data_IF_456112640644
#
_entry.id   IF_456112640644
#
_cell.length_a   1.000
_cell.length_b   1.000
_cell.length_c   1.000
_cell.angle_alpha   90.00
_cell.angle_beta   90.00
_cell.angle_gamma   90.00
#
_symmetry.space_group_name_H-M   'P 1'
#
loop_
_entity.id
_entity.type
_entity.pdbx_description
1 polymer ?
#
# COMPACT_ATOMS: atom_id res chain seq x y z
N UNK A 1 10.55 39.97 -75.46
CA UNK A 1 9.83 39.43 -76.52
C UNK A 1 9.14 38.40 -75.26
N UNK A 2 7.78 37.91 -75.25
CA UNK A 2 6.61 38.82 -75.78
C UNK A 2 5.64 38.06 -75.15
N UNK A 3 4.75 39.66 -74.71
CA UNK A 3 3.24 39.11 -73.80
C UNK A 3 2.62 38.27 -74.21
N UNK A 4 1.44 36.80 -73.65
CA UNK A 4 0.30 37.27 -74.15
C UNK A 4 -0.04 36.07 -72.76
N UNK A 5 -1.76 36.74 -72.03
CA UNK A 5 -2.47 36.28 -72.14
C UNK A 5 -3.67 36.48 -72.91
N UNK A 6 -4.88 35.69 -73.22
CA UNK A 6 -5.74 35.48 -72.15
C UNK A 6 -6.22 34.07 -71.96
N UNK A 7 -7.17 33.62 -71.62
CA UNK A 7 -9.10 33.76 -71.27
C UNK A 7 -9.54 33.41 -69.80
N UNK A 8 -10.59 34.40 -69.49
CA UNK A 8 -11.32 34.02 -68.43
C UNK A 8 -12.70 32.94 -69.46
N UNK A 9 -13.12 31.75 -68.94
CA UNK A 9 -14.37 31.56 -68.62
C UNK A 9 -14.99 31.12 -67.32
N UNK A 10 -15.98 32.35 -67.24
CA UNK A 10 -17.27 32.63 -66.01
C UNK A 10 -18.07 31.13 -66.49
N UNK A 11 -17.79 29.98 -65.49
CA UNK A 11 -18.98 29.26 -65.49
C UNK A 11 -19.40 29.80 -63.88
N UNK A 12 -20.89 30.20 -64.23
CA UNK A 12 -22.21 30.12 -63.71
C UNK A 12 -22.44 28.83 -63.07
N UNK A 13 -22.40 28.43 -61.48
CA UNK A 13 -22.86 27.34 -61.32
C UNK A 13 -23.78 27.60 -60.21
N UNK A 14 -25.36 27.81 -60.36
CA UNK A 14 -26.21 27.63 -59.38
C UNK A 14 -26.03 26.29 -58.31
N UNK A 15 -25.34 26.35 -57.67
CA UNK A 15 -25.52 25.96 -56.08
C UNK A 15 -26.76 25.87 -55.77
N UNK A 16 -27.68 25.27 -55.54
CA UNK A 16 -29.01 24.87 -54.65
C UNK A 16 -28.32 24.64 -53.25
N UNK A 17 -29.16 25.78 -52.44
CA UNK A 17 -28.59 25.93 -51.09
C UNK A 17 -29.48 25.04 -51.06
N UNK A 18 -28.55 23.81 -50.41
CA UNK A 18 -28.93 22.52 -49.11
C UNK A 18 -28.79 23.19 -47.85
N UNK A 19 -29.52 22.96 -46.92
CA UNK A 19 -29.49 23.53 -45.64
C UNK A 19 -28.74 22.82 -45.23
N UNK A 20 -27.34 23.22 -44.04
CA UNK A 20 -26.51 22.56 -43.28
C UNK A 20 -27.67 21.37 -42.26
N UNK A 21 -26.91 20.34 -41.99
CA UNK A 21 -27.29 19.86 -40.72
C UNK A 21 -27.52 20.34 -39.52
N UNK A 22 -28.44 21.05 -38.87
CA UNK A 22 -28.65 21.90 -38.13
C UNK A 22 -28.04 20.65 -36.86
N UNK A 23 -26.69 20.92 -36.54
CA UNK A 23 -25.36 20.59 -35.42
C UNK A 23 -25.95 21.00 -34.04
N UNK A 24 -26.72 19.21 -33.88
CA UNK A 24 -27.32 19.64 -32.61
C UNK A 24 -26.38 19.77 -31.82
N UNK A 25 -26.39 20.55 -30.87
CA UNK A 25 -25.73 21.19 -29.88
C UNK A 25 -25.71 19.96 -28.72
N UNK A 26 -24.58 19.43 -28.52
CA UNK A 26 -24.02 18.11 -27.66
C UNK A 26 -25.32 18.79 -26.50
N UNK A 27 -25.82 17.70 -26.04
CA UNK A 27 -26.54 17.57 -24.71
C UNK A 27 -25.53 17.74 -23.54
N UNK A 28 -25.81 18.72 -22.54
CA UNK A 28 -25.00 18.91 -21.52
C UNK A 28 -24.87 17.61 -20.99
N UNK A 29 -23.65 16.77 -20.62
CA UNK A 29 -23.71 15.20 -20.11
C UNK A 29 -23.44 16.53 -18.50
N UNK A 30 -24.34 15.70 -17.78
CA UNK A 30 -24.52 15.88 -16.60
C UNK A 30 -23.07 15.07 -15.70
N UNK A 31 -22.06 16.33 -14.73
CA UNK A 31 -21.53 15.15 -13.91
C UNK A 31 -21.39 13.76 -13.37
N UNK A 32 -20.78 13.17 -13.54
CA UNK A 32 -20.64 12.07 -13.16
C UNK A 32 -19.94 11.43 -12.07
N UNK A 33 -21.09 11.04 -11.20
CA UNK A 33 -20.89 11.16 -9.32
C UNK A 33 -20.86 9.55 -9.12
N UNK A 34 -19.62 8.57 -8.46
CA UNK A 34 -19.75 7.74 -7.87
C UNK A 34 -19.74 7.87 -6.29
N UNK A 35 -20.71 7.12 -5.72
CA UNK A 35 -20.36 6.99 -3.87
C UNK A 35 -19.54 5.99 -3.36
N UNK A 36 -18.41 5.90 -2.71
CA UNK A 36 -17.07 5.06 -2.25
C UNK A 36 -17.12 5.17 -0.58
N UNK A 37 -17.26 4.13 -0.23
CA UNK A 37 -17.35 3.64 1.06
C UNK A 37 -15.65 3.95 1.64
N UNK A 38 -15.19 4.89 2.71
CA UNK A 38 -14.30 4.87 3.25
C UNK A 38 -13.69 3.56 4.18
N UNK A 39 -14.74 2.81 4.68
CA UNK A 39 -14.82 1.87 5.06
C UNK A 39 -15.58 0.35 5.14
N UNK A 40 -15.45 -0.59 5.12
CA UNK A 40 -15.81 -2.00 4.86
C UNK A 40 -17.47 -2.32 5.59
N UNK A 41 -17.57 -1.88 6.40
CA UNK A 41 -18.48 -1.47 7.36
C UNK A 41 -19.63 -0.92 6.97
N UNK A 42 -19.86 0.16 6.18
CA UNK A 42 -20.20 1.06 5.64
C UNK A 42 -21.17 0.39 3.62
N UNK A 43 -20.65 -0.45 3.55
CA UNK A 43 -20.29 -1.04 2.06
C UNK A 43 -21.63 -0.72 2.03
N UNK A 44 -22.17 -2.02 2.36
CA UNK A 44 -23.95 -2.52 2.58
C UNK A 44 -25.05 -1.54 2.50
N UNK A 45 -24.78 -0.32 3.45
CA UNK A 45 -25.69 0.38 4.13
C UNK A 45 -25.61 1.21 2.65
N UNK A 46 -24.61 1.68 2.15
CA UNK A 46 -24.22 2.23 0.66
C UNK A 46 -24.70 1.86 -0.38
N UNK A 47 -24.74 0.66 -0.14
CA UNK A 47 -25.32 0.04 -1.76
C UNK A 47 -27.02 -0.07 -1.92
N UNK A 48 -27.11 -0.51 -0.49
CA UNK A 48 -28.81 0.04 -0.47
C UNK A 48 -29.11 1.17 -0.69
N UNK A 49 -28.89 2.12 -0.66
CA UNK A 49 -28.85 3.50 -0.34
C UNK A 49 -28.51 4.07 -2.11
N UNK A 50 -27.91 3.46 -2.89
CA UNK A 50 -27.65 3.71 -4.22
C UNK A 50 -28.96 3.32 -5.22
N UNK A 51 -29.00 1.54 -4.36
CA UNK A 51 -30.65 1.16 -5.23
C UNK A 51 -32.36 2.01 -4.65
N UNK A 52 -31.94 2.60 -3.96
CA UNK A 52 -33.18 3.49 -3.78
C UNK A 52 -33.28 4.26 -4.44
N UNK A 53 -34.36 4.88 -4.10
CA UNK A 53 -35.48 6.42 -4.93
C UNK A 53 -35.14 7.30 -4.45
N UNK A 54 -35.08 7.24 -3.16
CA UNK A 54 -34.32 8.07 -2.07
C UNK A 54 -32.81 8.85 -2.82
N UNK A 55 -31.92 7.88 -2.74
CA UNK A 55 -30.34 8.59 -3.22
C UNK A 55 -30.57 9.08 -4.64
N UNK A 56 -31.45 8.89 -5.57
CA UNK A 56 -31.66 9.52 -6.93
C UNK A 56 -32.60 11.43 -6.60
N UNK A 57 -33.46 11.19 -5.88
CA UNK A 57 -33.95 12.07 -5.26
C UNK A 57 -32.90 13.28 -4.09
N UNK A 58 -32.13 12.79 -3.83
CA UNK A 58 -30.63 13.53 -2.91
C UNK A 58 -29.81 14.16 -4.02
N UNK A 59 -29.43 13.37 -5.09
CA UNK A 59 -28.36 13.50 -5.34
C UNK A 59 -28.92 15.00 -6.48
N UNK A 60 -28.55 16.22 -6.53
CA UNK A 60 -28.86 17.29 -7.34
C UNK A 60 -29.18 16.76 -8.94
N UNK A 61 -30.26 17.37 -9.27
CA UNK A 61 -30.77 16.91 -10.63
C UNK A 61 -29.52 17.20 -12.18
N UNK A 62 -28.72 18.36 -11.52
CA UNK A 62 -27.36 18.63 -12.08
C UNK A 62 -26.51 17.68 -11.97
N UNK A 63 -26.37 16.33 -11.65
CA UNK A 63 -25.29 15.54 -11.67
C UNK A 63 -26.01 14.29 -11.83
N UNK A 64 -25.20 13.29 -12.56
CA UNK A 64 -25.74 11.61 -12.46
C UNK A 64 -25.16 10.67 -11.33
N UNK A 65 -25.99 10.27 -10.46
CA UNK A 65 -25.44 9.26 -9.65
C UNK A 65 -25.26 8.17 -10.62
N UNK A 66 -23.65 7.22 -10.97
CA UNK A 66 -22.81 6.25 -11.29
C UNK A 66 -23.26 4.96 -10.52
N UNK A 67 -23.38 4.19 -10.82
CA UNK A 67 -23.09 2.89 -10.05
C UNK A 67 -21.83 2.19 -9.29
N UNK A 68 -21.11 2.20 -8.49
CA UNK A 68 -19.87 1.76 -7.47
C UNK A 68 -19.40 0.12 -8.24
N UNK A 69 -20.49 -0.49 -8.98
CA UNK A 69 -20.62 -1.86 -8.39
C UNK A 69 -19.35 -2.07 -9.85
N UNK A 70 -19.95 -1.25 -11.10
CA UNK A 70 -18.55 -1.83 -12.45
C UNK A 70 -17.58 -1.10 -11.55
N UNK A 71 -16.94 -0.05 -11.54
CA UNK A 71 -15.75 -0.11 -10.79
C UNK A 71 -15.25 -0.52 -9.89
N UNK A 72 -15.61 -1.26 -8.65
CA UNK A 72 -15.07 -2.02 -8.03
C UNK A 72 -14.95 -3.75 -8.49
N UNK A 73 -15.99 -3.86 -9.44
CA UNK A 73 -15.74 -5.38 -10.22
C UNK A 73 -14.01 -5.12 -10.80
N UNK A 74 -14.03 -4.27 -11.74
CA UNK A 74 -13.28 -3.72 -12.57
C UNK A 74 -11.59 -3.58 -11.69
N UNK A 75 -11.64 -2.89 -10.69
CA UNK A 75 -10.73 -2.57 -9.42
C UNK A 75 -9.93 -4.42 -9.11
N UNK A 76 -11.58 -4.98 -8.69
CA UNK A 76 -11.02 -6.29 -8.06
C UNK A 76 -10.37 -7.24 -9.30
N UNK A 77 -10.55 -7.40 -10.56
CA UNK A 77 -10.15 -7.66 -11.97
C UNK A 77 -8.81 -7.58 -11.45
N UNK A 78 -8.62 -6.33 -11.58
CA UNK A 78 -6.92 -5.44 -11.61
C UNK A 78 -6.27 -6.19 -10.53
N UNK A 79 -6.71 -6.17 -9.56
CA UNK A 79 -5.80 -6.99 -8.58
C UNK A 79 -5.28 -7.93 -8.05
N UNK A 80 -6.57 -8.88 -8.82
CA UNK A 80 -6.60 -10.12 -9.46
C UNK A 80 -5.27 -10.62 -10.22
N UNK A 81 -5.15 -9.44 -11.59
CA UNK A 81 -4.05 -9.99 -12.22
C UNK A 81 -2.86 -9.39 -11.93
N UNK A 82 -2.60 -8.17 -11.00
CA UNK A 82 -1.91 -7.60 -10.28
C UNK A 82 -0.86 -8.97 -9.46
N UNK A 83 -1.81 -9.68 -8.52
CA UNK A 83 -1.86 -10.70 -7.78
C UNK A 83 -0.66 -11.87 -8.35
N UNK A 84 -2.08 -12.16 -9.91
CA UNK A 84 -1.03 -13.02 -10.35
C UNK A 84 0.46 -13.14 -10.94
N UNK A 85 0.29 -11.63 -11.44
CA UNK A 85 1.78 -11.23 -11.72
C UNK A 85 2.79 -11.13 -10.95
N UNK A 86 2.24 -10.73 -9.72
CA UNK A 86 3.29 -11.14 -8.49
C UNK A 86 3.77 -12.85 -8.14
N UNK A 87 2.52 -13.46 -8.15
CA UNK A 87 2.72 -15.02 -7.91
C UNK A 87 3.46 -15.67 -9.11
N UNK A 88 3.73 -15.02 -10.35
CA UNK A 88 4.56 -15.54 -11.42
C UNK A 88 6.05 -15.03 -11.25
N UNK A 89 6.28 -13.94 -10.86
CA UNK A 89 7.68 -13.86 -10.53
C UNK A 89 7.89 -14.24 -9.58
N UNK A 90 7.15 -14.74 -8.28
CA UNK A 90 7.66 -15.47 -6.99
C UNK A 90 8.01 -17.07 -7.25
N UNK A 91 7.01 -17.63 -8.53
CA UNK A 91 7.43 -18.91 -9.03
C UNK A 91 8.90 -18.78 -9.76
N UNK A 92 8.97 -17.85 -10.41
CA UNK A 92 10.81 -17.30 -11.06
C UNK A 92 11.34 -17.68 -10.29
N UNK A 93 11.14 -17.08 -8.77
CA UNK A 93 12.67 -16.83 -7.63
C UNK A 93 12.42 -18.16 -7.24
N UNK A 94 11.41 -18.96 -6.49
CA UNK A 94 11.64 -20.13 -6.42
C UNK A 94 12.61 -21.38 -7.20
N UNK A 95 12.42 -20.99 -8.82
CA UNK A 95 12.77 -22.30 -9.34
C UNK A 95 14.23 -21.67 -9.51
N UNK A 96 14.50 -20.25 -9.34
CA UNK A 96 16.23 -20.20 -9.22
C UNK A 96 16.71 -20.25 -7.60
N UNK A 97 16.05 -20.05 -6.69
CA UNK A 97 16.30 -20.58 -5.16
C UNK A 97 16.72 -21.82 -5.49
N UNK A 98 15.85 -22.89 -5.99
CA UNK A 98 16.26 -24.27 -6.67
C UNK A 98 17.61 -24.59 -7.11
N UNK A 99 17.80 -24.02 -7.91
CA UNK A 99 19.71 -23.76 -8.30
C UNK A 99 20.46 -23.23 -7.84
N UNK A 100 19.95 -22.15 -6.65
CA UNK A 100 21.11 -22.25 -5.93
C UNK A 100 21.34 -23.33 -4.48
N UNK A 101 20.14 -24.67 -4.97
CA UNK A 101 20.28 -25.04 -4.01
C UNK A 101 21.29 -26.16 -4.24
N UNK A 102 21.38 -26.44 -5.38
CA UNK A 102 22.00 -27.68 -6.41
C UNK A 102 23.46 -26.59 -6.84
N UNK A 103 23.76 -25.62 -6.41
CA UNK A 103 24.95 -24.91 -6.42
C UNK A 103 25.94 -25.29 -5.24
N UNK A 104 24.61 -25.76 -4.11
CA UNK A 104 25.23 -25.65 -2.73
C UNK A 104 25.78 -26.80 -2.38
N UNK A 105 24.96 -27.86 -2.85
CA UNK A 105 25.08 -29.58 -2.80
C UNK A 105 26.17 -29.47 -3.24
N UNK A 106 26.75 -29.20 -4.47
CA UNK A 106 27.25 -29.22 -5.13
C UNK A 106 28.95 -28.64 -4.83
N UNK A 107 28.89 -28.14 -3.56
CA UNK A 107 29.72 -27.03 -2.99
C UNK A 107 30.56 -26.24 -4.36
N UNK A 108 29.91 -25.61 -5.02
CA UNK A 108 30.09 -24.40 -5.75
C UNK A 108 29.37 -23.01 -5.48
N UNK A 109 30.65 -22.36 -4.37
CA UNK A 109 30.71 -21.44 -3.71
C UNK A 109 30.22 -20.19 -4.63
N UNK A 110 31.11 -20.31 -5.51
CA UNK A 110 31.03 -18.88 -6.01
C UNK A 110 29.79 -18.99 -7.10
N UNK A 111 29.30 -19.88 -7.57
CA UNK A 111 28.47 -19.64 -8.16
C UNK A 111 26.98 -19.34 -7.90
N UNK A 112 27.20 -19.89 -6.40
CA UNK A 112 26.07 -20.04 -5.59
C UNK A 112 25.84 -18.43 -5.22
N UNK A 113 27.56 -17.76 -4.73
CA UNK A 113 27.17 -16.16 -4.14
C UNK A 113 26.79 -15.49 -5.62
N UNK A 114 27.24 -15.38 -6.17
CA UNK A 114 26.78 -14.86 -8.06
C UNK A 114 25.41 -15.14 -8.45
N UNK A 115 24.80 -16.39 -8.27
CA UNK A 115 23.19 -16.13 -8.28
C UNK A 115 22.33 -15.58 -7.12
N UNK A 116 22.89 -16.03 -5.81
CA UNK A 116 22.42 -15.00 -4.84
C UNK A 116 22.38 -13.18 -5.13
N UNK A 117 23.71 -12.77 -5.55
CA UNK A 117 23.74 -11.63 -5.72
C UNK A 117 22.63 -11.02 -7.00
N UNK A 118 22.87 -12.01 -7.86
CA UNK A 118 21.41 -11.64 -9.06
C UNK A 118 20.48 -11.42 -8.72
N UNK A 119 19.89 -12.39 -7.61
CA UNK A 119 18.51 -12.24 -6.85
C UNK A 119 18.59 -11.42 -6.20
N UNK A 120 18.76 -11.01 -5.19
CA UNK A 120 18.73 -9.41 -4.31
C UNK A 120 18.77 -8.58 -5.50
N UNK A 121 19.71 -7.58 -6.63
CA UNK A 121 19.89 -7.35 -7.30
C UNK A 121 18.62 -6.74 -8.00
N UNK A 122 18.50 -7.92 -8.48
CA UNK A 122 16.87 -7.73 -9.36
C UNK A 122 16.03 -7.78 -8.60
N UNK A 123 15.73 -8.75 -7.40
CA UNK A 123 14.22 -8.52 -6.97
C UNK A 123 14.23 -8.54 -5.50
N UNK A 124 15.03 -7.19 -5.15
CA UNK A 124 14.97 -6.81 -3.61
C UNK A 124 13.86 -6.01 -3.28
N UNK A 125 13.28 -5.33 -4.39
CA UNK A 125 12.00 -4.47 -4.25
C UNK A 125 11.18 -5.94 -3.85
N UNK A 126 10.59 -6.88 -4.69
CA UNK A 126 9.99 -7.63 -4.23
C UNK A 126 10.34 -8.45 -3.12
N UNK A 127 11.25 -9.01 -2.47
CA UNK A 127 11.53 -9.51 -1.39
C UNK A 127 11.78 -8.73 -0.23
N UNK A 128 11.72 -7.22 -0.22
CA UNK A 128 11.70 -6.84 0.95
C UNK A 128 10.45 -6.33 1.68
N UNK A 129 9.21 -6.82 0.71
CA UNK A 129 7.74 -6.50 1.11
C UNK A 129 7.92 -7.29 2.50
N UNK A 130 6.85 -6.74 3.21
CA UNK A 130 6.69 -7.30 4.81
C UNK A 130 6.66 -8.67 5.31
N UNK A 131 5.57 -9.17 3.97
CA UNK A 131 5.17 -10.51 3.53
C UNK A 131 5.66 -11.46 3.12
N UNK A 132 7.18 -11.12 2.87
CA UNK A 132 8.36 -12.37 2.04
C UNK A 132 9.89 -12.38 2.85
N UNK A 133 9.35 -11.41 4.25
CA UNK A 133 10.81 -10.73 5.14
C UNK A 133 11.43 -12.39 5.13
N UNK A 134 10.66 -13.17 5.48
CA UNK A 134 11.14 -15.01 5.62
C UNK A 134 12.36 -15.39 4.41
N UNK A 135 11.59 -15.14 3.36
CA UNK A 135 12.62 -15.23 2.19
C UNK A 135 13.60 -14.41 1.93
N UNK A 136 13.52 -13.36 2.42
CA UNK A 136 15.22 -12.31 2.17
C UNK A 136 15.59 -13.00 3.53
N UNK A 137 15.36 -12.92 4.30
CA UNK A 137 15.71 -13.83 5.71
C UNK A 137 17.01 -14.74 5.14
N UNK A 138 15.98 -15.92 5.00
CA UNK A 138 16.43 -17.09 3.93
C UNK A 138 17.83 -16.79 2.70
N UNK A 139 17.67 -16.23 1.93
CA UNK A 139 18.56 -15.72 1.22
C UNK A 139 19.96 -15.09 1.92
N UNK A 140 19.54 -14.29 2.71
CA UNK A 140 20.35 -13.44 3.28
C UNK A 140 21.51 -14.58 4.38
N UNK A 141 20.98 -15.50 5.23
CA UNK A 141 21.67 -16.66 5.49
C UNK A 141 22.25 -17.51 4.67
N UNK A 142 21.88 -17.66 3.63
CA UNK A 142 22.57 -19.19 2.64
C UNK A 142 23.46 -17.92 1.80
N UNK A 143 23.24 -16.37 2.05
CA UNK A 143 24.88 -15.65 1.11
C UNK A 143 25.53 -16.14 2.14
N UNK A 144 25.69 -15.89 3.47
CA UNK A 144 26.28 -16.04 4.61
C UNK A 144 26.85 -17.17 5.02
N UNK A 145 26.62 -18.30 4.40
CA UNK A 145 27.00 -19.47 4.46
C UNK A 145 27.67 -19.81 3.09
N UNK A 146 27.52 -19.09 2.23
CA UNK A 146 28.50 -19.39 1.11
C UNK A 146 30.09 -18.83 0.86
N UNK A 147 29.75 -17.87 1.51
CA UNK A 147 31.15 -16.84 2.08
C UNK A 147 31.98 -17.48 2.98
N UNK A 148 31.22 -18.15 4.04
CA UNK A 148 31.78 -19.02 4.61
C UNK A 148 32.61 -20.23 4.34
N UNK A 149 31.74 -20.89 3.83
CA UNK A 149 31.92 -22.27 2.52
C UNK A 149 33.06 -22.21 1.47
N UNK A 150 33.68 -20.56 0.88
CA UNK A 150 34.35 -20.81 0.26
C UNK A 150 35.74 -20.13 0.92
N UNK A 151 35.58 -19.55 1.91
CA UNK A 151 36.66 -19.44 2.99
C UNK A 151 38.12 -18.34 1.73
N UNK A 152 37.65 -17.55 0.75
CA UNK A 152 38.44 -16.33 0.29
C UNK A 152 38.27 -15.50 1.68
N UNK A 153 39.70 -14.28 1.31
CA UNK A 153 40.21 -13.19 2.16
C UNK A 153 38.76 -12.25 1.94
N UNK A 154 38.18 -11.88 3.57
CA UNK A 154 37.42 -11.20 3.78
C UNK A 154 35.95 -11.55 3.64
N UNK A 155 35.69 -12.99 3.43
CA UNK A 155 34.58 -13.94 3.24
C UNK A 155 33.97 -14.47 5.03
N UNK A 156 34.64 -14.02 5.49
CA UNK A 156 34.39 -14.29 7.25
C UNK A 156 33.84 -12.98 7.39
N UNK A 157 34.47 -11.80 7.04
CA UNK A 157 33.55 -10.76 7.35
C UNK A 157 32.35 -10.05 6.76
N UNK A 158 32.19 -10.95 5.60
CA UNK A 158 31.02 -10.38 4.21
C UNK A 158 29.89 -11.56 5.50
N UNK A 159 30.28 -12.77 5.42
CA UNK A 159 29.64 -13.93 6.43
C UNK A 159 28.86 -13.20 7.60
N UNK A 160 29.71 -12.69 8.92
CA UNK A 160 29.08 -11.98 9.63
C UNK A 160 27.92 -11.06 9.16
N UNK A 161 28.60 -10.26 8.05
CA UNK A 161 27.35 -8.81 7.73
C UNK A 161 26.06 -9.79 7.61
N UNK A 162 26.09 -10.74 6.60
CA UNK A 162 24.85 -10.98 6.48
C UNK A 162 24.31 -12.35 6.84
N UNK A 163 24.98 -12.63 7.98
CA UNK A 163 24.09 -12.86 9.36
C UNK A 163 23.67 -11.79 10.13
N UNK A 164 24.13 -10.55 10.02
CA UNK A 164 23.74 -9.24 10.63
C UNK A 164 22.53 -9.38 10.40
N UNK A 165 22.75 -8.75 9.04
CA UNK A 165 21.41 -8.08 8.16
C UNK A 165 20.15 -9.50 8.70
N UNK A 166 20.41 -11.02 8.78
CA UNK A 166 19.08 -12.12 8.56
C UNK A 166 19.25 -11.76 9.83
N UNK A 167 20.02 -11.50 10.91
CA UNK A 167 19.37 -11.10 12.44
C UNK A 167 18.23 -9.77 12.11
N UNK A 168 18.84 -8.71 12.07
CA UNK A 168 18.05 -7.82 11.42
C UNK A 168 16.57 -7.99 10.77
N UNK A 169 16.21 -8.25 9.76
CA UNK A 169 15.21 -9.14 9.51
C UNK A 169 14.13 -9.73 10.65
N UNK A 170 14.81 -10.55 11.06
CA UNK A 170 14.13 -11.35 12.35
C UNK A 170 14.61 -11.60 13.11
N UNK A 171 14.79 -10.51 14.26
CA UNK A 171 15.28 -11.07 15.85
C UNK A 171 15.42 -12.12 16.82
N UNK A 172 14.35 -12.74 16.30
CA UNK A 172 13.98 -13.55 17.23
C UNK A 172 14.18 -15.20 16.12
N UNK A 173 14.65 -14.89 15.21
CA UNK A 173 14.85 -16.30 14.42
C UNK A 173 16.21 -16.55 14.67
N UNK A 174 16.43 -17.99 14.64
CA UNK A 174 17.77 -19.01 14.71
C UNK A 174 17.66 -19.39 13.69
N UNK A 175 18.91 -20.16 13.13
CA UNK A 175 18.95 -21.43 11.62
C UNK A 175 18.93 -22.27 12.75
N UNK A 176 17.86 -23.50 12.17
CA UNK A 176 17.82 -24.65 13.18
C UNK A 176 18.72 -25.73 13.09
N UNK A 177 19.58 -25.86 14.84
CA UNK A 177 20.71 -26.61 14.23
C UNK A 177 20.59 -27.92 13.46
N UNK A 178 19.63 -28.67 13.46
CA UNK A 178 19.68 -29.77 13.01
C UNK A 178 19.44 -29.60 11.02
N UNK A 179 19.04 -28.52 10.51
CA UNK A 179 19.07 -28.44 9.46
C UNK A 179 20.23 -27.70 9.04
N UNK A 180 21.15 -26.89 10.01
CA UNK A 180 22.66 -26.07 9.13
C UNK A 180 23.48 -26.87 10.00
N UNK A 181 23.89 -27.76 11.01
CA UNK A 181 24.77 -28.16 11.79
C UNK A 181 25.03 -26.83 12.96
N UNK A 182 25.78 -27.43 14.11
CA UNK A 182 26.43 -26.59 15.10
C UNK A 182 27.42 -25.37 15.15
N UNK A 183 28.30 -25.82 13.81
CA UNK A 183 29.02 -24.20 13.51
C UNK A 183 28.58 -22.94 12.98
N UNK A 184 27.56 -23.03 12.44
CA UNK A 184 26.76 -22.46 11.78
C UNK A 184 26.38 -21.83 12.86
N UNK A 185 25.49 -22.52 13.62
CA UNK A 185 24.36 -21.73 14.96
C UNK A 185 25.91 -20.93 15.98
N UNK A 186 26.43 -21.84 15.84
CA UNK A 186 27.77 -21.14 16.98
C UNK A 186 28.29 -19.67 16.35
N UNK A 187 27.89 -19.54 14.68
CA UNK A 187 28.77 -18.24 14.25
C UNK A 187 27.73 -17.54 14.20
N UNK A 188 26.29 -17.82 13.91
CA UNK A 188 25.26 -16.65 14.05
C UNK A 188 24.97 -16.45 15.28
N UNK A 189 25.49 -17.07 16.44
CA UNK A 189 25.00 -16.64 18.19
C UNK A 189 25.89 -15.81 18.19
N UNK A 190 27.76 -15.95 17.88
CA UNK A 190 28.50 -14.86 17.51
C UNK A 190 28.26 -13.07 17.45
N UNK A 191 27.59 -13.56 15.74
CA UNK A 191 26.95 -12.41 15.65
C UNK A 191 25.36 -11.88 16.54
N UNK A 192 24.98 -12.84 16.80
CA UNK A 192 24.06 -12.17 17.96
C UNK A 192 24.69 -11.33 19.00
N UNK A 193 25.27 -12.18 19.76
CA UNK A 193 26.32 -11.88 20.74
C UNK A 193 27.21 -10.10 20.25
N UNK A 194 27.84 -10.10 19.60
CA UNK A 194 28.13 -8.52 18.70
C UNK A 194 27.16 -7.58 18.33
N UNK A 195 25.74 -7.88 17.96
CA UNK A 195 25.00 -7.14 17.92
C UNK A 195 24.49 -6.78 18.86
N UNK A 196 23.85 -7.47 20.21
CA UNK A 196 23.13 -7.15 21.28
C UNK A 196 24.34 -6.14 22.20
N UNK A 197 25.54 -5.75 22.14
CA UNK A 197 26.45 -4.99 22.59
C UNK A 197 26.16 -3.91 21.89
N UNK A 198 26.21 -3.69 20.70
CA UNK A 198 26.35 -2.75 19.76
C UNK A 198 24.93 -1.77 20.03
N UNK A 199 25.79 -0.60 19.76
CA UNK A 199 24.83 0.76 20.07
C UNK A 199 24.03 1.04 19.04
N UNK A 200 22.66 1.07 19.20
CA UNK A 200 21.79 1.74 18.16
C UNK A 200 21.93 3.66 17.57
N UNK A 201 22.41 3.53 16.57
CA UNK A 201 22.13 4.88 15.81
C UNK A 201 21.26 5.58 15.48
N UNK A 202 20.45 6.48 15.69
CA UNK A 202 19.42 7.38 15.15
C UNK A 202 19.95 7.53 13.54
N UNK A 203 19.38 7.01 12.44
CA UNK A 203 19.51 7.29 11.07
C UNK A 203 18.44 7.41 10.30
N UNK A 204 18.48 8.79 9.87
CA UNK A 204 17.53 9.66 9.76
C UNK A 204 17.35 8.96 7.75
N UNK A 205 15.88 8.66 7.48
CA UNK A 205 15.80 7.80 6.53
C UNK A 205 14.58 8.53 5.87
N UNK A 206 14.72 9.10 4.55
CA UNK A 206 13.40 9.88 4.13
C UNK A 206 13.42 9.27 2.15
N UNK A 207 11.80 10.10 1.66
CA UNK A 207 11.73 9.66 0.92
C UNK A 207 11.04 10.59 -0.01
N UNK A 208 11.27 10.82 -1.25
CA UNK A 208 10.65 11.36 -2.80
C UNK A 208 9.57 10.32 -3.65
N UNK A 209 8.42 10.52 -3.44
CA UNK A 209 7.96 11.52 -2.80
C UNK A 209 7.98 11.28 -1.30
N UNK A 210 7.85 12.59 -0.19
CA UNK A 210 7.72 12.20 0.98
C UNK A 210 6.36 11.46 1.90
N UNK A 211 5.48 10.92 1.23
CA UNK A 211 4.34 10.34 1.69
C UNK A 211 4.48 8.76 1.38
N UNK A 212 5.42 8.19 0.88
CA UNK A 212 6.01 6.55 0.71
C UNK A 212 5.85 6.08 2.28
N UNK A 213 5.38 5.00 2.25
CA UNK A 213 5.71 3.52 3.08
C UNK A 213 6.64 3.45 3.31
N UNK A 214 7.63 4.04 4.47
CA UNK A 214 9.17 2.90 4.07
C UNK A 214 8.85 2.02 5.11
N UNK A 215 9.41 0.94 5.11
CA UNK A 215 10.03 0.00 5.77
C UNK A 215 11.65 -0.56 5.82
N UNK A 216 12.30 -0.28 6.97
CA UNK A 216 13.26 -1.19 7.25
C UNK A 216 13.63 -2.27 7.95
N UNK A 217 13.98 -3.04 7.31
CA UNK A 217 14.44 -4.45 8.02
C UNK A 217 12.83 -5.05 7.99
N UNK A 218 11.96 -4.62 7.19
CA UNK A 218 10.53 -5.67 7.18
C UNK A 218 9.72 -4.35 8.14
N UNK A 219 9.85 -3.92 8.87
CA UNK A 219 9.33 -3.24 10.28
C UNK A 219 9.21 -1.67 9.40
N UNK A 220 7.65 -1.28 9.68
CA UNK A 220 7.43 0.35 9.55
C UNK A 220 8.06 1.00 10.34
N UNK A 221 8.37 2.29 9.33
CA UNK A 221 9.14 3.03 10.01
C UNK A 221 8.26 4.16 10.62
N UNK A 222 8.58 4.87 11.63
CA UNK A 222 8.21 5.00 12.41
C UNK A 222 7.29 6.69 12.08
N UNK A 223 6.57 7.42 12.73
CA UNK A 223 6.38 9.03 11.89
C UNK A 223 7.69 10.35 12.35
N UNK A 224 8.92 10.07 12.96
CA UNK A 224 9.97 10.59 13.18
C UNK A 224 10.79 10.58 11.88
N UNK A 225 10.17 9.66 10.96
CA UNK A 225 11.42 9.43 9.75
C UNK A 225 12.63 8.92 10.20
N UNK A 226 12.99 7.94 11.52
CA UNK A 226 14.31 8.13 11.81
C UNK A 226 13.91 6.27 12.76
N UNK A 227 15.36 5.41 11.71
CA UNK A 227 15.60 4.32 12.85
C UNK A 227 16.61 3.86 13.59
N UNK A 228 16.18 3.23 14.69
CA UNK A 228 17.56 2.95 15.77
C UNK A 228 18.29 1.59 14.92
N UNK A 229 18.94 2.20 13.82
CA UNK A 229 19.74 1.06 13.43
C UNK A 229 20.86 0.71 14.38
N UNK A 230 21.45 -0.49 14.52
CA UNK A 230 23.16 -0.81 14.61
C UNK A 230 23.68 -0.76 14.04
N UNK A 231 25.14 -0.81 13.84
CA UNK A 231 25.79 -1.31 12.92
C UNK A 231 25.67 -2.22 11.88
N UNK A 232 26.01 -2.16 10.69
CA UNK A 232 25.95 -3.52 9.63
C UNK A 232 25.21 -3.36 8.55
N UNK A 233 24.61 -3.82 7.72
CA UNK A 233 23.65 -3.56 6.55
C UNK A 233 22.43 -3.88 7.33
N UNK A 234 21.58 -3.37 6.71
CA UNK A 234 20.03 -3.15 6.22
C UNK A 234 19.22 -3.00 5.05
N UNK A 235 18.42 -3.36 5.34
CA UNK A 235 17.42 -3.20 4.11
C UNK A 235 16.34 -1.97 4.46
N UNK A 236 16.39 -0.93 3.27
CA UNK A 236 15.20 -0.28 3.31
C UNK A 236 14.57 -0.41 2.19
N UNK A 237 12.89 -0.47 1.94
CA UNK A 237 11.93 -0.61 1.24
C UNK A 237 11.14 0.51 1.12
N UNK A 238 10.71 1.02 0.24
CA UNK A 238 10.03 2.18 -0.11
C UNK A 238 8.87 2.10 -1.04
N UNK A 239 7.66 2.09 -0.83
CA UNK A 239 6.32 2.05 -1.94
C UNK A 239 5.72 3.32 -1.53
N UNK A 240 5.11 3.92 -2.56
CA UNK A 240 3.85 5.15 -2.88
C UNK A 240 2.81 5.05 -4.16
N UNK A 241 1.76 5.12 -3.85
CA UNK A 241 0.91 5.19 -4.80
C UNK A 241 1.31 6.13 -6.11
N UNK A 242 1.37 4.95 -7.20
CA UNK A 242 1.43 5.90 -8.46
C UNK A 242 2.91 6.01 -8.43
N UNK A 243 3.96 5.21 -7.93
CA UNK A 243 5.35 5.29 -8.08
C UNK A 243 5.92 3.87 -7.68
N UNK A 244 7.07 3.68 -9.00
CA UNK A 244 7.65 2.58 -8.59
C UNK A 244 8.17 1.61 -7.07
N UNK A 245 8.10 0.51 -6.69
CA UNK A 245 8.84 0.33 -5.64
C UNK A 245 10.17 0.47 -5.52
N UNK A 246 10.23 0.87 -4.14
CA UNK A 246 12.25 1.15 -4.31
C UNK A 246 12.81 0.41 -2.81
N UNK A 247 13.85 -0.91 -3.23
CA UNK A 247 14.53 -0.96 -1.94
C UNK A 247 15.37 -1.38 -1.94
N UNK A 248 16.97 -1.03 -0.84
CA UNK A 248 17.71 -0.70 -1.15
C UNK A 248 18.83 -1.61 -0.13
N UNK A 249 19.97 -2.16 -0.12
CA UNK A 249 20.50 -2.50 0.98
C UNK A 249 21.33 -0.48 1.26
N UNK A 250 21.58 -0.65 2.23
CA UNK A 250 22.56 0.38 2.85
C UNK A 250 23.23 0.02 4.13
N UNK A 251 24.95 0.65 4.74
CA UNK A 251 25.57 0.21 5.70
C UNK A 251 25.57 1.23 6.56
N UNK A 252 25.64 0.65 7.93
CA UNK A 252 25.57 1.74 9.25
C UNK A 252 26.47 1.86 9.97
N UNK A 253 27.48 2.75 10.68
CA UNK A 253 26.70 4.15 10.44
C UNK A 253 26.79 4.46 8.68
N UNK A 254 25.63 5.38 8.73
CA UNK A 254 25.58 5.94 7.27
C UNK A 254 26.63 7.68 7.46
N UNK A 255 27.19 7.52 6.64
CA UNK A 255 28.38 8.85 6.43
C UNK A 255 26.86 10.07 6.34
N UNK A 256 25.79 9.82 5.45
CA UNK A 256 24.68 11.11 5.30
C UNK A 256 23.27 10.00 5.37
N UNK A 257 22.49 11.01 5.60
CA UNK A 257 21.09 10.53 5.68
C UNK A 257 20.62 9.63 4.38
N UNK A 258 19.89 8.74 4.99
CA UNK A 258 19.18 7.81 3.59
C UNK A 258 17.85 8.39 2.91
N UNK A 259 18.08 8.59 1.67
CA UNK A 259 17.59 9.68 0.83
C UNK A 259 16.84 8.04 -0.59
N UNK A 260 15.53 7.89 -0.62
CA UNK A 260 15.00 7.31 -1.36
C UNK A 260 14.65 7.81 -2.77
N UNK A 261 14.59 8.10 -3.73
CA UNK A 261 14.17 8.17 -4.81
C UNK A 261 12.87 7.29 -5.40
N UNK A 262 11.61 7.27 -5.66
CA UNK A 262 10.80 6.27 -6.14
C UNK A 262 10.45 7.35 -7.26
N UNK A 263 11.01 6.41 -8.68
CA UNK A 263 10.56 6.83 -9.65
C UNK A 263 8.83 7.29 -10.02
N UNK A 264 8.28 7.49 -11.12
CA UNK A 264 6.70 7.16 -11.48
C UNK A 264 6.72 5.84 -11.90
N UNK A 265 5.58 5.20 -11.87
CA UNK A 265 5.21 4.05 -11.87
C UNK A 265 4.99 3.75 -13.84
N UNK A 266 5.60 3.21 -14.30
CA UNK A 266 5.26 2.93 -16.12
C UNK A 266 4.05 2.44 -16.54
N UNK A 267 3.22 1.88 -15.88
CA UNK A 267 2.06 1.77 -15.50
C UNK A 267 0.73 2.81 -16.01
N UNK A 268 0.33 2.81 -17.29
CA UNK A 268 -0.73 3.77 -17.69
C UNK A 268 -2.06 4.31 -17.25
N UNK A 269 -2.63 2.98 -16.58
CA UNK A 269 -4.48 2.78 -16.61
C UNK A 269 -3.82 3.11 -15.11
N UNK A 270 -4.46 3.96 -15.04
CA UNK A 270 -4.69 4.92 -13.30
C UNK A 270 -5.40 3.49 -12.59
N UNK A 271 -5.90 2.71 -13.04
CA UNK A 271 -6.89 2.12 -12.20
C UNK A 271 -5.90 0.43 -12.04
N UNK A 272 -5.12 -0.14 -12.97
CA UNK A 272 -4.52 -1.19 -12.50
C UNK A 272 -2.68 -0.36 -11.74
N UNK A 273 -2.41 0.82 -11.62
CA UNK A 273 -1.74 1.76 -10.43
C UNK A 273 -2.49 1.29 -9.31
N UNK A 274 -3.87 1.58 -9.01
CA UNK A 274 -4.29 1.66 -7.27
C UNK A 274 -4.38 0.24 -7.39
N UNK A 275 -4.68 -0.59 -8.17
CA UNK A 275 -4.44 -2.14 -7.86
C UNK A 275 -3.19 -2.49 -7.22
N UNK A 276 -2.05 -2.39 -8.10
CA UNK A 276 -0.79 -2.62 -8.01
C UNK A 276 -0.79 -2.26 -6.66
N UNK A 277 -0.80 -0.42 -6.10
CA UNK A 277 -0.72 -0.15 -4.63
C UNK A 277 -1.51 -1.18 -3.51
N UNK A 278 -2.31 -1.61 -3.87
CA UNK A 278 -3.04 -2.22 -2.77
C UNK A 278 -3.35 -3.78 -2.53
N UNK A 279 -2.31 -4.58 -2.92
CA UNK A 279 -1.87 -6.13 -2.63
C UNK A 279 -2.17 -6.17 -1.31
N UNK A 280 -1.37 -5.07 -0.24
CA UNK A 280 -0.94 -5.27 0.91
C UNK A 280 -2.02 -5.34 2.01
N UNK A 281 -3.46 -5.25 1.54
CA UNK A 281 -4.29 -4.85 2.59
C UNK A 281 -5.60 -3.98 2.37
N UNK A 282 -6.11 -3.77 0.65
CA UNK A 282 -6.72 -2.80 0.41
C UNK A 282 -6.88 -1.58 0.29
N UNK A 283 -7.41 -0.48 -0.52
CA UNK A 283 -7.14 0.61 -0.52
C UNK A 283 -8.01 0.90 0.75
N UNK A 284 -7.29 1.76 2.11
CA UNK A 284 -7.24 2.34 3.12
C UNK A 284 -8.04 3.11 3.04
N UNK A 285 -7.48 4.17 1.89
CA UNK A 285 -8.13 5.34 1.91
C UNK A 285 -7.73 6.74 2.58
N UNK A 286 -6.85 6.70 3.77
CA UNK A 286 -6.35 7.19 4.76
C UNK A 286 -5.90 8.04 4.51
N UNK A 287 -5.02 8.08 3.11
CA UNK A 287 -3.82 9.00 2.94
C UNK A 287 -4.41 9.48 1.53
N UNK A 288 -3.86 10.99 1.67
CA UNK A 288 -4.17 11.61 0.50
C UNK A 288 -4.00 11.46 -0.92
N UNK A 289 -2.84 10.63 -1.01
CA UNK A 289 -2.33 9.45 -2.26
C UNK A 289 -3.19 8.64 -2.41
N UNK A 290 -3.37 7.97 -1.80
CA UNK A 290 -4.83 6.59 -2.57
C UNK A 290 -5.99 7.51 -2.34
N UNK A 291 -6.46 8.14 -1.81
CA UNK A 291 -7.18 9.02 -2.18
C UNK A 291 -7.33 10.07 -3.53
N UNK A 292 -6.56 9.76 -4.13
CA UNK A 292 -5.96 11.14 -5.56
C UNK A 292 -6.13 9.75 -6.51
N UNK A 293 -5.40 8.57 -6.36
CA UNK A 293 -4.82 7.76 -7.18
C UNK A 293 -6.60 7.28 -7.45
N UNK A 294 -7.97 7.14 -6.19
CA UNK A 294 -8.96 6.35 -6.64
C UNK A 294 -9.79 7.87 -7.93
N UNK A 295 -9.56 8.92 -7.56
CA UNK A 295 -10.09 9.89 -8.19
C UNK A 295 -9.75 10.13 -9.76
N UNK A 296 -8.38 9.58 -9.79
CA UNK A 296 -7.51 9.59 -10.93
C UNK A 296 -8.35 8.43 -11.84
N UNK A 297 -8.02 7.33 -11.33
CA UNK A 297 -8.86 6.17 -12.17
C UNK A 297 -10.32 6.33 -12.33
N UNK A 298 -10.91 6.76 -11.22
CA UNK A 298 -12.53 7.43 -11.45
C UNK A 298 -12.79 8.30 -13.07
N UNK A 299 -11.76 9.24 -12.84
CA UNK A 299 -11.86 10.09 -13.86
C UNK A 299 -11.33 9.16 -15.20
N UNK A 300 -10.62 8.41 -14.95
CA UNK A 300 -10.48 7.53 -16.38
C UNK A 300 -11.35 6.66 -16.77
N UNK A 301 -12.20 6.82 -16.28
CA UNK A 301 -14.09 5.94 -16.39
C UNK A 301 -14.89 6.74 -16.59
N UNK A 302 -14.73 8.27 -16.76
CA UNK A 302 -16.02 9.62 -17.10
C UNK A 302 -16.53 9.73 -16.02
N UNK A 303 -16.05 9.42 -14.64
CA UNK A 303 -16.59 9.76 -13.34
C UNK A 303 -15.74 11.23 -13.01
N UNK A 304 -16.49 12.19 -13.11
CA UNK A 304 -15.96 13.44 -12.42
C UNK A 304 -16.04 13.54 -11.00
N UNK A 305 -16.61 13.24 -10.26
CA UNK A 305 -16.35 13.25 -8.79
C UNK A 305 -16.61 11.94 -8.00
N UNK A 306 -16.10 11.49 -7.04
CA UNK A 306 -16.68 10.26 -5.83
C UNK A 306 -16.81 11.10 -4.85
N UNK A 307 -17.80 10.54 -3.67
CA UNK A 307 -17.64 10.78 -2.57
C UNK A 307 -17.30 9.90 -1.57
N UNK A 308 -16.11 9.92 -0.62
CA UNK A 308 -15.87 8.88 0.40
C UNK A 308 -17.44 9.28 1.58
N UNK A 309 -17.49 7.91 1.59
CA UNK A 309 -18.59 8.05 3.17
C UNK A 309 -18.44 7.12 3.59
N UNK A 310 -17.80 7.08 5.34
CA UNK A 310 -18.15 6.50 6.16
C UNK A 310 -18.43 6.98 7.40
N UNK A 311 -18.05 6.12 8.59
CA UNK A 311 -19.11 6.21 10.05
C UNK A 311 -18.10 7.28 10.47
N UNK A 312 -17.95 8.15 11.48
CA UNK A 312 -17.15 8.35 12.74
C UNK A 312 -18.00 8.28 14.27
N UNK A 313 -17.78 8.13 14.81
CA UNK A 313 -18.31 7.73 16.32
C UNK A 313 -20.12 7.33 15.97
N UNK A 314 -20.95 8.09 16.15
CA UNK A 314 -22.60 7.30 15.97
C UNK A 314 -22.98 8.15 14.71
N UNK A 315 -22.27 9.29 13.53
CA UNK A 315 -22.33 10.00 12.44
C UNK A 315 -21.53 9.82 11.21
N UNK A 316 -22.48 9.53 10.10
CA UNK A 316 -22.06 9.27 9.05
C UNK A 316 -21.65 10.70 8.65
N UNK A 317 -19.98 10.39 7.93
CA UNK A 317 -19.60 11.19 7.44
C UNK A 317 -19.30 11.10 5.44
N UNK A 318 -19.56 12.08 4.87
CA UNK A 318 -19.16 12.43 3.46
C UNK A 318 -18.38 13.04 3.03
N UNK A 319 -17.83 13.05 1.92
CA UNK A 319 -16.77 13.85 1.88
C UNK A 319 -16.64 14.03 0.18
N UNK A 320 -17.18 14.98 -0.78
CA UNK A 320 -16.54 15.07 -2.27
C UNK A 320 -15.26 15.33 -2.56
N UNK A 321 -14.63 14.66 -3.50
CA UNK A 321 -13.20 14.56 -4.08
C UNK A 321 -13.51 14.66 -5.40
N UNK A 322 -12.56 15.73 -5.77
CA UNK A 322 -12.39 15.65 -7.67
C UNK A 322 -11.34 16.86 -7.95
N UNK A 323 -10.53 16.18 -8.95
CA UNK A 323 -9.36 16.17 -8.94
C UNK A 323 -7.73 16.15 -8.36
N UNK A 324 -7.75 17.08 -7.83
CA UNK A 324 -6.92 17.31 -6.68
C UNK A 324 -7.31 17.95 -5.52
N UNK A 325 -8.46 18.03 -5.36
CA UNK A 325 -9.64 19.01 -4.40
C UNK A 325 -10.19 18.47 -3.69
N UNK A 326 -10.48 18.46 -2.22
CA UNK A 326 -11.54 17.91 -1.33
C UNK A 326 -12.44 18.99 -0.84
N UNK A 327 -13.66 18.11 -0.69
CA UNK A 327 -14.40 19.44 -0.30
C UNK A 327 -14.40 18.72 1.94
N UNK A 328 -14.82 19.84 2.73
CA UNK A 328 -15.28 19.89 3.55
C UNK A 328 -15.89 18.75 4.41
N UNK A 329 -15.40 17.94 5.55
CA UNK A 329 -16.29 17.22 6.09
C UNK A 329 -17.45 17.43 6.52
N UNK A 330 -18.87 17.08 5.42
CA UNK A 330 -20.29 16.99 6.30
C UNK A 330 -20.37 15.83 6.84
N UNK A 331 -21.03 16.10 8.68
CA UNK A 331 -21.23 15.05 9.36
C UNK A 331 -22.49 14.99 9.76
N UNK A 332 -23.24 13.82 9.44
CA UNK A 332 -25.00 13.93 9.50
C UNK A 332 -25.18 12.79 10.48
N UNK A 333 -26.20 12.69 10.83
CA UNK A 333 -27.05 11.37 11.43
C UNK A 333 -27.59 10.01 10.56
N UNK A 334 -27.74 10.63 9.31
CA UNK A 334 -28.56 9.93 8.08
C UNK A 334 -27.66 10.24 7.23
N UNK A 335 -27.44 8.65 6.26
CA UNK A 335 -27.04 8.84 5.24
C UNK A 335 -26.72 9.66 4.19
N UNK A 336 -28.22 9.75 3.84
CA UNK A 336 -28.75 10.58 2.74
C UNK A 336 -28.33 11.98 2.73
N UNK A 337 -28.76 12.78 4.23
CA UNK A 337 -27.99 14.49 4.05
C UNK A 337 -26.63 14.39 4.18
N UNK A 338 -25.75 13.47 4.76
CA UNK A 338 -24.27 13.41 4.83
C UNK A 338 -24.05 13.38 3.39
N UNK A 339 -24.56 13.07 2.23
CA UNK A 339 -24.39 12.79 0.94
C UNK A 339 -24.62 14.31 0.18
N UNK A 340 -25.60 14.24 0.55
CA UNK A 340 -26.23 15.50 -0.88
C UNK A 340 -25.49 16.76 0.38
N UNK A 341 -25.22 16.53 1.14
CA UNK A 341 -24.04 18.17 1.82
C UNK A 341 -22.95 17.66 1.59
N UNK A 342 -22.23 17.37 0.97
CA UNK A 342 -21.18 16.33 0.25
C UNK A 342 -21.03 17.07 -1.25
N UNK A 343 -22.26 16.74 -1.54
CA UNK A 343 -22.68 16.79 -3.22
C UNK A 343 -23.10 18.17 -3.31
N UNK A 344 -23.43 18.84 -2.16
CA UNK A 344 -23.80 20.68 -2.87
C UNK A 344 -22.30 21.56 -2.80
N UNK A 345 -21.21 20.86 -2.66
CA UNK A 345 -20.23 21.00 -2.78
C UNK A 345 -19.60 21.16 -4.67
N UNK A 346 -20.44 20.59 -5.37
CA UNK A 346 -20.13 19.99 -6.51
C UNK A 346 -21.19 20.80 -7.52
N UNK A 347 -20.26 21.66 -8.46
CA UNK A 347 -21.03 22.41 -9.36
C UNK A 347 -21.56 21.49 -10.50
N UNK A 348 -22.33 21.88 -11.54
CA UNK A 348 -22.69 21.44 -13.02
C UNK A 348 -21.68 20.63 -13.91
N UNK A 349 -20.62 21.77 -13.98
CA UNK A 349 -19.10 21.17 -14.42
C UNK A 349 -18.43 20.37 -13.67
N UNK A 350 -18.55 19.84 -12.74
CA UNK A 350 -18.18 18.44 -11.73
C UNK A 350 -17.25 19.34 -10.98
N UNK A 351 -16.94 20.67 -10.98
CA UNK A 351 -15.75 21.52 -10.10
C UNK A 351 -16.03 21.61 -8.34
N UNK A 352 -15.15 21.67 -7.59
CA UNK A 352 -15.39 22.03 -5.96
C UNK A 352 -15.60 23.58 -6.02
N UNK A 353 -17.07 23.96 -5.59
CA UNK A 353 -17.53 24.75 -5.28
C UNK A 353 -17.83 25.06 -3.99
N UNK A 354 -17.99 26.22 -3.21
CA UNK A 354 -18.45 26.52 -2.28
C UNK A 354 -20.32 27.12 -2.41
N UNK A 355 -20.76 25.96 -1.77
CA UNK A 355 -22.43 26.36 -2.15
C UNK A 355 -22.48 27.43 -1.34
N UNK A 356 -23.68 27.86 -2.36
CA UNK A 356 -24.28 29.67 -1.73
C UNK A 356 -25.04 29.72 -0.70
N UNK A 357 -25.84 28.38 0.10
CA UNK A 357 -26.37 28.26 1.61
C UNK A 357 -25.27 28.54 2.61
N UNK A 358 -23.71 28.00 1.83
CA UNK A 358 -22.77 27.86 3.42
C UNK A 358 -22.78 29.64 4.00
N UNK A 359 -23.06 29.98 3.17
CA UNK A 359 -23.50 31.56 4.20
C UNK A 359 -24.08 32.08 5.44
N UNK A 360 -25.47 31.32 4.87
CA UNK A 360 -26.72 31.66 6.12
C UNK A 360 -26.25 30.83 7.53
N UNK A 361 -25.47 29.75 7.35
CA UNK A 361 -25.02 28.67 8.83
C UNK A 361 -23.87 29.55 9.33
N UNK A 362 -22.77 30.58 9.07
CA UNK A 362 -22.31 31.05 9.65
C UNK A 362 -22.27 32.13 10.22
N UNK A 363 -24.02 32.91 9.50
CA UNK A 363 -24.59 33.92 10.40
C UNK A 363 -25.32 33.13 11.58
N UNK A 364 -26.01 32.00 11.40
CA UNK A 364 -26.39 31.37 12.86
C UNK A 364 -25.78 30.81 14.45
N UNK A 365 -24.59 30.82 14.21
CA UNK A 365 -24.57 30.38 15.45
C UNK A 365 -23.01 31.42 15.90
N UNK A 366 -23.91 32.70 16.40
CA UNK A 366 -23.28 33.23 17.93
C UNK A 366 -24.37 32.92 18.91
N UNK A 367 -24.61 31.58 19.66
CA UNK A 367 -25.07 31.57 20.50
C UNK A 367 -24.05 31.12 21.79
N UNK A 368 -24.34 31.82 22.46
CA UNK A 368 -23.26 32.36 23.88
C UNK A 368 -22.95 31.20 24.55
N UNK A 369 -21.15 31.35 24.99
CA UNK A 369 -20.88 30.38 25.88
C UNK A 369 -21.25 30.21 27.12
N UNK A 370 -22.04 29.25 27.40
CA UNK A 370 -22.19 28.97 28.66
C UNK A 370 -21.92 27.67 29.27
N UNK A 371 -21.00 27.97 30.42
CA UNK A 371 -20.09 27.15 31.22
C UNK A 371 -20.34 25.29 31.22
N UNK A 372 -18.92 24.68 31.02
CA UNK A 372 -18.39 23.81 31.57
C UNK A 372 -19.20 22.95 32.47
N UNK A 373 -19.91 21.93 31.87
CA UNK A 373 -20.42 21.07 33.39
C UNK A 373 -19.79 20.07 33.55
N UNK A 374 -18.83 20.02 34.58
CA UNK A 374 -18.08 18.88 34.82
C UNK A 374 -19.38 17.47 35.36
N UNK A 375 -19.38 16.28 34.38
CA UNK A 375 -19.75 15.39 34.60
C UNK A 375 -19.11 14.05 34.92
N UNK A 376 -18.81 13.93 36.21
CA UNK A 376 -18.77 12.55 37.01
C UNK A 376 -18.12 11.27 36.47
N UNK A 377 -16.94 11.15 37.08
CA UNK A 377 -15.88 9.75 36.94
C UNK A 377 -16.53 8.62 37.91
N UNK A 378 -17.80 8.27 37.16
CA UNK A 378 -18.11 6.81 38.06
C UNK A 378 -18.59 5.59 37.37
N UNK A 379 -17.59 5.63 35.54
CA UNK A 379 -17.94 4.36 35.29
C UNK A 379 -16.31 3.86 35.12
N UNK A 380 -15.45 4.30 35.68
CA UNK A 380 -14.23 3.24 36.05
C UNK A 380 -13.75 2.13 36.55
N UNK A 381 -14.75 2.11 37.61
CA UNK A 381 -14.46 1.19 38.65
C UNK A 381 -14.51 -0.53 37.88
N UNK A 382 -15.87 -0.82 37.22
CA UNK A 382 -16.20 -2.05 36.70
C UNK A 382 -14.91 -2.77 35.87
N UNK A 383 -14.33 -1.99 35.19
CA UNK A 383 -13.09 -2.44 34.42
C UNK A 383 -12.39 -3.23 35.32
N UNK A 384 -11.46 -2.72 36.29
CA UNK A 384 -10.47 -3.61 37.25
C UNK A 384 -11.24 -5.05 37.66
N UNK A 385 -11.94 -4.80 37.23
CA UNK A 385 -12.79 -6.27 37.81
C UNK A 385 -12.45 -7.59 37.17
N UNK A 386 -13.01 -7.03 35.50
CA UNK A 386 -12.58 -8.25 34.25
C UNK A 386 -10.93 -8.54 34.20
N UNK A 387 -10.05 -7.28 34.35
CA UNK A 387 -8.88 -7.60 33.78
C UNK A 387 -8.07 -8.68 35.39
N UNK A 388 -8.60 -8.43 36.84
CA UNK A 388 -8.00 -9.22 37.60
C UNK A 388 -8.25 -11.00 37.85
N UNK A 389 -9.75 -11.01 37.24
CA UNK A 389 -10.44 -12.41 37.10
C UNK A 389 -9.11 -13.13 35.76
N UNK A 390 -9.46 -12.16 35.02
CA UNK A 390 -8.39 -13.48 33.70
C UNK A 390 -7.19 -13.74 34.17
N UNK A 391 -6.22 -12.86 35.11
CA UNK A 391 -4.90 -13.07 35.12
C UNK A 391 -5.03 -14.45 36.15
N UNK A 392 -6.19 -14.58 36.93
CA UNK A 392 -6.08 -15.86 38.05
C UNK A 392 -5.98 -16.94 36.77
N UNK A 393 -7.13 -17.01 35.77
CA UNK A 393 -7.49 -17.87 35.16
C UNK A 393 -6.46 -18.69 34.20
N UNK A 394 -5.58 -17.69 33.35
CA UNK A 394 -4.33 -18.34 32.97
C UNK A 394 -3.21 -18.74 34.00
N UNK A 395 -2.58 -18.43 34.94
CA UNK A 395 -2.14 -19.04 35.74
C UNK A 395 -2.69 -20.28 36.46
N UNK A 396 -3.25 -20.95 36.55
CA UNK A 396 -3.84 -22.23 36.54
C UNK A 396 -4.07 -22.78 35.67
N UNK A 397 -4.79 -22.66 34.38
CA UNK A 397 -4.35 -23.46 33.23
C UNK A 397 -3.12 -24.29 32.56
N UNK A 398 -2.43 -23.14 33.10
CA UNK A 398 -0.62 -23.43 32.21
C UNK A 398 0.19 -24.62 33.09
N UNK A 399 -0.41 -25.38 34.33
CA UNK A 399 0.12 -26.05 35.05
C UNK A 399 -0.06 -27.54 35.09
N UNK A 400 -1.33 -27.78 33.93
CA UNK A 400 -1.52 -29.56 33.95
C UNK A 400 -1.33 -30.08 32.66
N UNK A 401 -0.96 -28.95 31.85
CA UNK A 401 -0.56 -29.67 30.16
C UNK A 401 0.35 -29.95 29.29
N UNK A 402 1.90 -30.35 30.17
CA UNK A 402 2.20 -31.56 30.07
C UNK A 402 2.72 -33.01 30.30
N UNK A 403 1.64 -33.70 29.08
CA UNK A 403 2.10 -35.18 29.39
C UNK A 403 0.62 -35.59 28.18
N UNK A 404 1.81 -36.49 27.33
CA UNK A 404 1.55 -38.20 26.58
C UNK A 404 1.17 -37.16 24.93
N UNK A 405 2.42 -36.94 24.31
CA UNK A 405 2.78 -38.33 23.15
C UNK A 405 2.20 -38.49 22.39
N UNK A 406 1.93 -38.93 20.95
CA UNK A 406 2.19 -39.89 19.63
C UNK A 406 2.23 -39.24 18.31
N UNK A 407 3.28 -38.79 17.34
CA UNK A 407 3.46 -39.71 16.62
C UNK A 407 2.51 -40.49 15.75
N UNK A 408 2.85 -40.02 14.48
CA UNK A 408 4.10 -40.37 13.46
C UNK A 408 4.14 -39.55 12.13
N UNK A 409 4.62 -40.04 10.71
CA UNK A 409 4.94 -38.89 9.97
C UNK A 409 5.10 -39.03 8.55
N UNK A 410 5.42 -38.43 8.04
CA UNK A 410 6.42 -38.34 6.65
C UNK A 410 7.39 -37.95 6.82
N UNK A 411 8.51 -38.97 6.40
CA UNK A 411 9.96 -38.58 5.85
C UNK A 411 10.80 -38.75 4.72
N UNK A 412 11.24 -37.90 4.80
CA UNK A 412 12.69 -38.10 3.52
C UNK A 412 13.80 -37.78 4.34
N UNK A 413 14.96 -39.34 4.27
CA UNK A 413 15.95 -39.36 4.96
C UNK A 413 16.73 -39.39 4.06
N UNK A 414 18.16 -38.43 3.65
CA UNK A 414 19.35 -38.93 2.75
C UNK A 414 20.62 -39.06 3.70
N UNK A 415 21.00 -40.74 3.80
CA UNK A 415 22.53 -40.97 4.55
C UNK A 415 23.49 -40.67 3.33
N UNK A 416 24.16 -40.21 3.42
CA UNK A 416 25.58 -39.91 2.94
C UNK A 416 26.94 -41.01 3.56
N UNK A 417 27.45 -41.79 2.11
CA UNK A 417 28.28 -42.08 2.61
C UNK A 417 29.70 -42.02 3.96
N UNK A 418 30.18 -43.10 4.84
CA UNK A 418 31.59 -42.48 5.32
C UNK A 418 32.66 -42.73 4.56
#
# INVERSE_FOLDING_TARGET
MLLRAPSLAVAWCLAAHTPAPTETAPTPTRPSVMLWPDQPAIASELAEFEASAAARALVPSRLALVSRAAFAAELEGARTAAAAAVATQVAAMERELAAVRDAWLGQRWDVMIEQLDALERERLPLLAIPARCDTLWEIELRRGLAHRGRKAVGDADEAARRFALALALAPERRPARELWGPEVVAEFLRVVEAQSVAVPLATAIGSDPTHASIHVDCQPLDASGRAALRPGLHVVHAAAVGHRTVARLIETPASAPVALSLPPSDETDALRRLAADSFDGGLRLERNDERRALVAAAAARDIDAVVLVGRRDDAVVARALVGAGISPTARHGELGEAVAAALAWVDADGHLTRPASADVSASAQRVDASPKQRRKVVHSWWLWTIVGTVAVGLGVGLGVGLGLRERQPDHLVVYGPR
#
